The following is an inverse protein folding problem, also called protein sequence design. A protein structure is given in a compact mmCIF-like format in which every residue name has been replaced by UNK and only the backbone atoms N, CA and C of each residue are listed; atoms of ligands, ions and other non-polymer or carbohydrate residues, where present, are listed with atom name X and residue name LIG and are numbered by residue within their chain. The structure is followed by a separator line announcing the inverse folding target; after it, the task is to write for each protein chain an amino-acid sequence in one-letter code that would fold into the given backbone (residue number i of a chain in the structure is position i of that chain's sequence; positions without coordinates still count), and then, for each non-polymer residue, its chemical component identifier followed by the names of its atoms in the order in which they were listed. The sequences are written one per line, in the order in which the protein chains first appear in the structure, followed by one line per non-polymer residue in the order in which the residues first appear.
data_IF_307397369711
#
_entry.id   IF_307397369711
#
_cell.length_a   1.000
_cell.length_b   1.000
_cell.length_c   1.000
_cell.angle_alpha   90.00
_cell.angle_beta   90.00
_cell.angle_gamma   90.00
#
_symmetry.space_group_name_H-M   'P 1'
#
loop_
_entity.id
_entity.type
_entity.pdbx_description
1 polymer ?
#
# COMPACT_ATOMS: atom_id res chain seq x y z
N UNK A 1 -25.45 -18.00 -21.17
CA UNK A 1 -24.47 -17.60 -20.15
C UNK A 1 -24.55 -16.20 -20.13
N UNK A 2 -24.79 -16.02 -18.95
CA UNK A 2 -25.54 -15.00 -18.11
C UNK A 2 -24.02 -13.64 -18.68
N UNK A 3 -24.60 -12.45 -18.98
CA UNK A 3 -23.56 -11.75 -19.40
C UNK A 3 -22.81 -10.74 -17.79
N UNK A 4 -21.59 -10.96 -17.41
CA UNK A 4 -20.57 -10.59 -17.09
C UNK A 4 -20.96 -8.79 -16.94
N UNK A 5 -21.62 -8.76 -15.77
CA UNK A 5 -21.91 -7.57 -14.88
C UNK A 5 -20.98 -6.20 -15.28
N UNK A 6 -20.85 -5.94 -15.69
CA UNK A 6 -19.87 -5.15 -16.08
C UNK A 6 -19.54 -4.38 -14.80
N UNK A 7 -18.35 -4.00 -14.67
CA UNK A 7 -17.54 -3.62 -12.85
C UNK A 7 -18.26 -1.64 -13.26
N UNK A 8 -18.62 -1.68 -11.67
CA UNK A 8 -18.45 -0.05 -12.24
C UNK A 8 -18.33 0.05 -11.00
N UNK A 9 -17.65 2.07 -10.75
CA UNK A 9 -16.91 2.39 -10.12
C UNK A 9 -17.92 2.59 -8.48
N UNK A 10 -19.19 2.23 -8.92
CA UNK A 10 -20.56 2.39 -7.68
C UNK A 10 -20.33 1.00 -6.91
N UNK A 11 -19.91 -0.35 -7.47
CA UNK A 11 -19.73 -1.35 -7.26
C UNK A 11 -18.44 -1.43 -6.45
N UNK A 12 -17.49 -0.87 -6.76
CA UNK A 12 -16.50 -0.94 -6.00
C UNK A 12 -16.19 -0.05 -4.93
N UNK A 13 -16.70 1.12 -5.30
CA UNK A 13 -17.10 2.01 -3.72
C UNK A 13 -17.74 1.09 -2.30
N UNK A 14 -18.88 0.51 -2.96
CA UNK A 14 -20.23 -0.18 -2.05
C UNK A 14 -19.42 -1.48 -1.18
N UNK A 15 -18.98 -2.41 -2.05
CA UNK A 15 -18.48 -3.53 -1.93
C UNK A 15 -16.87 -3.44 -1.38
N UNK A 16 -16.55 -2.74 -1.22
CA UNK A 16 -14.79 -2.92 -1.29
C UNK A 16 -14.81 -0.88 -0.39
N UNK A 17 -14.60 0.12 -0.79
CA UNK A 17 -13.96 0.87 0.09
C UNK A 17 -14.99 1.15 1.17
N UNK A 18 -16.12 1.40 0.98
CA UNK A 18 -17.34 1.80 1.80
C UNK A 18 -16.93 1.24 3.38
N UNK A 19 -16.43 -0.03 3.06
CA UNK A 19 -16.24 -1.31 4.45
C UNK A 19 -15.00 -0.87 4.80
N UNK A 20 -14.07 0.12 4.53
CA UNK A 20 -12.64 0.07 4.77
C UNK A 20 -12.64 1.68 5.49
N UNK A 21 -11.61 1.46 6.70
CA UNK A 21 -11.77 3.04 7.53
C UNK A 21 -11.46 3.86 7.35
N UNK A 22 -10.18 3.86 5.76
CA UNK A 22 -10.28 4.65 5.08
C UNK A 22 -11.70 6.06 4.28
N UNK A 23 -12.74 5.44 4.71
CA UNK A 23 -13.90 6.03 4.13
C UNK A 23 -13.91 6.99 4.72
N UNK A 24 -13.75 7.05 6.21
CA UNK A 24 -13.03 8.59 6.63
C UNK A 24 -11.86 8.96 6.67
N UNK A 25 -11.21 10.01 6.04
CA UNK A 25 -10.09 10.03 5.82
C UNK A 25 -9.33 11.05 7.24
N UNK A 26 -10.03 11.00 8.43
CA UNK A 26 -9.43 11.77 9.30
C UNK A 26 -8.63 10.49 9.97
N UNK A 27 -9.03 9.15 9.55
CA UNK A 27 -7.99 8.00 10.24
C UNK A 27 -6.37 8.38 9.87
N UNK A 28 -6.45 8.70 9.12
CA UNK A 28 -5.01 8.95 8.75
C UNK A 28 -3.97 10.07 8.94
N UNK A 29 -5.00 10.89 10.01
CA UNK A 29 -4.58 12.18 10.88
C UNK A 29 -4.67 12.04 12.18
N UNK A 30 -4.84 11.07 12.72
CA UNK A 30 -4.79 10.15 14.59
C UNK A 30 -3.80 10.31 14.56
N UNK A 31 -3.72 11.24 16.05
CA UNK A 31 -2.81 11.04 16.77
C UNK A 31 -1.57 9.63 17.35
N UNK A 32 -1.11 8.82 16.61
CA UNK A 32 -0.43 7.59 16.79
C UNK A 32 0.76 7.51 17.15
N UNK A 33 1.16 6.74 17.95
CA UNK A 33 2.68 7.04 18.81
C UNK A 33 3.80 6.71 18.20
N UNK A 34 3.46 5.64 17.10
CA UNK A 34 3.62 4.82 16.91
C UNK A 34 3.84 4.88 14.95
N UNK A 35 4.50 4.36 14.20
CA UNK A 35 4.10 4.28 12.57
C UNK A 35 2.67 3.26 12.44
N UNK A 36 1.71 3.69 11.38
CA UNK A 36 0.42 2.75 11.49
C UNK A 36 0.62 2.23 9.95
N UNK A 37 -0.06 1.50 8.95
CA UNK A 37 -0.11 0.40 8.35
C UNK A 37 -1.64 0.21 8.39
N UNK A 38 -2.30 1.08 7.32
CA UNK A 38 -3.72 0.55 7.12
C UNK A 38 -3.67 0.48 5.48
N UNK A 39 -4.22 -0.98 5.69
CA UNK A 39 -4.65 -2.06 4.64
C UNK A 39 -5.57 -0.98 3.43
N UNK A 40 -5.41 -1.21 2.43
CA UNK A 40 -6.42 -0.48 1.71
C UNK A 40 -7.50 -1.96 1.52
N UNK A 41 -7.71 -2.93 1.70
CA UNK A 41 -8.42 -3.41 1.69
C UNK A 41 -8.32 -4.69 2.75
N UNK A 42 -9.20 -5.35 4.02
CA UNK A 42 -8.58 -5.48 5.82
C UNK A 42 -8.92 -7.04 5.11
N UNK A 43 -9.74 -7.38 3.76
CA UNK A 43 -10.20 -8.87 3.69
C UNK A 43 -10.27 -9.19 2.41
N UNK A 44 -9.47 -10.03 2.23
CA UNK A 44 -9.31 -10.83 0.96
C UNK A 44 -10.98 -11.32 0.16
N UNK A 45 -11.25 -11.63 1.29
CA UNK A 45 -12.92 -12.38 0.68
C UNK A 45 -13.99 -10.74 -0.17
N UNK A 46 -13.58 -9.21 0.07
CA UNK A 46 -13.84 -8.39 -0.30
C UNK A 46 -13.19 -8.43 -1.96
N UNK A 47 -12.12 -8.79 -2.35
CA UNK A 47 -11.52 -8.61 -3.56
C UNK A 47 -11.88 -9.71 -4.83
N UNK A 48 -13.34 -10.41 -4.28
CA UNK A 48 -13.87 -11.40 -5.47
C UNK A 48 -13.94 -10.77 -6.47
N UNK A 49 -14.58 -9.40 -6.85
CA UNK A 49 -15.03 -8.76 -7.74
C UNK A 49 -14.17 -8.20 -7.89
N UNK A 50 -12.68 -7.60 -7.39
CA UNK A 50 -12.11 -7.57 -8.42
C UNK A 50 -10.98 -8.52 -8.97
N UNK A 51 -10.94 -9.53 -8.30
CA UNK A 51 -10.26 -11.15 -8.86
C UNK A 51 -11.08 -11.36 -9.88
N UNK A 52 -11.98 -11.12 -10.31
CA UNK A 52 -13.13 -12.25 -11.29
C UNK A 52 -12.95 -11.22 -12.32
N UNK A 53 -12.68 -10.07 -12.04
CA UNK A 53 -13.07 -9.19 -13.51
C UNK A 53 -11.32 -8.48 -14.01
N UNK A 54 -10.47 -8.58 -13.15
CA UNK A 54 -9.08 -8.29 -13.48
C UNK A 54 -8.18 -9.25 -13.36
N UNK A 55 -7.83 -10.39 -12.92
CA UNK A 55 -7.60 -11.63 -12.29
C UNK A 55 -6.32 -10.66 -11.06
N UNK A 56 -5.66 -11.91 -10.61
CA UNK A 56 -5.15 -11.39 -9.36
C UNK A 56 -4.11 -10.51 -9.16
N UNK A 57 -3.25 -10.29 -10.62
CA UNK A 57 -2.15 -9.59 -10.74
C UNK A 57 -3.49 -8.34 -11.42
N UNK A 58 -4.17 -7.96 -11.96
CA UNK A 58 -4.66 -6.50 -12.33
C UNK A 58 -5.75 -6.47 -10.96
N UNK A 59 -6.05 -6.97 -10.02
CA UNK A 59 -6.02 -6.99 -8.85
C UNK A 59 -5.29 -6.16 -8.17
N UNK A 60 -4.23 -6.55 -7.95
CA UNK A 60 -3.20 -6.00 -7.16
C UNK A 60 -2.94 -4.43 -7.11
N UNK A 61 -2.75 -4.10 -8.95
CA UNK A 61 -2.56 -3.21 -9.58
C UNK A 61 -3.22 -2.50 -9.83
N UNK A 62 -4.92 -2.22 -9.58
CA UNK A 62 -5.86 -1.65 -9.31
C UNK A 62 -6.01 -1.05 -8.03
N UNK A 63 -5.48 -2.01 -6.82
CA UNK A 63 -5.15 -1.35 -5.77
C UNK A 63 -3.99 -0.69 -5.41
N UNK A 64 -3.19 -0.67 -6.05
CA UNK A 64 -1.49 0.18 -6.56
C UNK A 64 -1.98 1.33 -6.99
N UNK A 65 -3.07 1.18 -8.09
CA UNK A 65 -3.23 2.52 -8.50
C UNK A 65 -4.01 3.52 -7.21
N UNK A 66 -4.71 2.75 -6.87
CA UNK A 66 -6.02 3.44 -6.23
C UNK A 66 -5.15 3.65 -4.32
N UNK A 67 -4.09 2.86 -4.12
CA UNK A 67 -2.99 3.57 -3.28
C UNK A 67 -2.64 5.00 -3.81
N UNK A 68 -2.14 5.39 -4.84
CA UNK A 68 -1.13 6.71 -5.47
C UNK A 68 -2.37 7.73 -5.49
N UNK A 69 -3.85 7.37 -5.38
CA UNK A 69 -4.81 8.44 -5.70
C UNK A 69 -5.07 8.84 -4.72
N UNK A 70 -4.92 7.52 -3.64
CA UNK A 70 -5.34 8.23 -2.02
C UNK A 70 -4.01 8.82 -1.44
N UNK A 71 -2.82 8.27 -1.72
CA UNK A 71 -1.66 8.87 -1.09
C UNK A 71 -1.51 10.58 -1.44
N UNK A 72 -1.81 11.10 -2.94
CA UNK A 72 -1.93 12.30 -3.31
C UNK A 72 -3.18 13.07 -2.60
N UNK A 73 -3.84 12.50 -2.42
CA UNK A 73 -5.85 13.12 -2.02
C UNK A 73 -4.70 13.29 -0.66
N UNK A 74 -4.22 12.59 0.64
CA UNK A 74 -3.04 12.91 2.05
C UNK A 74 -2.63 14.12 1.86
N UNK A 75 -1.86 13.88 0.44
CA UNK A 75 -0.63 15.28 0.97
C UNK A 75 -1.71 16.17 0.46
N UNK A 76 -2.29 16.30 -0.71
CA UNK A 76 -3.69 17.77 -0.29
C UNK A 76 -3.91 18.23 1.23
N UNK A 77 -4.38 17.23 1.47
CA UNK A 77 -5.03 16.81 2.88
C UNK A 77 -3.81 17.81 4.10
N UNK A 78 -2.91 17.28 4.03
CA UNK A 78 -1.87 17.30 5.41
C UNK A 78 -1.32 19.21 5.02
N UNK A 79 -1.35 19.31 3.81
CA UNK A 79 -1.60 20.81 3.38
C UNK A 79 -2.23 21.43 3.86
N UNK A 80 -3.59 21.09 4.08
CA UNK A 80 -4.59 22.51 3.64
C UNK A 80 -5.05 22.42 5.46
N UNK A 81 -4.32 21.13 5.93
CA UNK A 81 -5.02 21.15 7.09
C UNK A 81 -3.39 21.82 8.10
N UNK A 82 -2.27 21.82 7.96
CA UNK A 82 -1.28 22.30 7.94
C UNK A 82 -0.51 20.84 9.32
N UNK A 83 -0.98 19.86 8.77
CA UNK A 83 -0.24 18.58 9.36
C UNK A 83 1.29 18.24 9.03
N UNK A 84 1.65 17.35 10.16
CA UNK A 84 2.60 16.92 10.04
C UNK A 84 3.36 15.48 9.76
N UNK A 85 2.28 15.05 8.94
CA UNK A 85 2.42 13.30 8.62
C UNK A 85 3.21 12.83 7.48
N UNK A 86 4.02 11.60 7.55
CA UNK A 86 5.07 11.32 6.61
C UNK A 86 4.20 9.79 6.02
N UNK A 87 3.93 9.74 4.43
CA UNK A 87 3.15 8.84 3.83
C UNK A 87 3.79 8.19 2.64
N UNK A 88 3.46 7.04 2.94
CA UNK A 88 4.20 5.99 1.57
C UNK A 88 3.12 4.86 1.39
N UNK A 89 3.19 4.50 0.61
CA UNK A 89 2.82 2.95 -0.04
C UNK A 89 3.27 1.55 0.77
N UNK A 90 2.72 0.88 1.79
CA UNK A 90 3.67 -0.22 1.95
C UNK A 90 3.17 -1.70 1.67
N UNK A 91 3.82 -2.66 1.44
CA UNK A 91 3.53 -3.94 0.96
C UNK A 91 4.22 -5.13 2.35
N UNK A 92 3.04 -5.70 3.13
CA UNK A 92 4.10 -6.61 4.02
C UNK A 92 3.25 -8.24 3.73
N UNK A 93 2.07 -8.27 3.32
CA UNK A 93 1.70 -9.72 3.26
C UNK A 93 1.72 -10.43 1.91
N UNK A 94 3.22 -10.72 1.43
CA UNK A 94 3.87 -11.70 0.50
C UNK A 94 3.56 -13.23 0.73
N UNK A 95 3.36 -13.45 1.82
CA UNK A 95 2.52 -14.68 1.77
C UNK A 95 1.32 -15.18 1.34
N UNK A 96 0.09 -13.97 1.70
CA UNK A 96 -0.94 -13.65 1.16
C UNK A 96 -1.16 -13.09 -0.45
N UNK A 97 -0.28 -13.22 -0.63
CA UNK A 97 0.22 -13.28 -2.52
C UNK A 97 0.44 -14.40 -3.05
N UNK A 98 1.26 -15.22 -2.67
CA UNK A 98 1.53 -17.02 -2.76
C UNK A 98 -0.17 -17.12 -2.51
N UNK A 99 -0.58 -17.39 -1.62
CA UNK A 99 -2.03 -17.98 -1.44
C UNK A 99 -3.29 -17.59 -2.33
N UNK A 100 -3.27 -16.07 -2.23
CA UNK A 100 -4.60 -15.97 -2.51
C UNK A 100 -4.32 -14.86 -4.26
N UNK A 101 -3.16 -14.83 -4.44
CA UNK A 101 -2.51 -14.30 -5.94
C UNK A 101 -2.99 -12.66 -5.99
N UNK A 102 -3.00 -12.43 -4.60
CA UNK A 102 -2.99 -10.62 -4.98
C UNK A 102 -2.55 -10.14 -3.61
N UNK A 103 -1.86 -8.83 -4.32
CA UNK A 103 -0.92 -7.84 -3.23
C UNK A 103 -1.16 -6.81 -2.87
N UNK A 104 -2.15 -7.08 -1.38
CA UNK A 104 -2.73 -5.43 -1.11
C UNK A 104 -1.88 -4.38 -0.46
N UNK A 105 -1.66 -3.44 -0.62
CA UNK A 105 -0.98 -2.04 -0.73
C UNK A 105 -1.64 -1.59 0.89
N UNK A 106 -0.50 -1.19 1.62
CA UNK A 106 -1.07 -0.46 2.87
C UNK A 106 -1.14 1.00 2.76
N UNK A 107 -1.18 2.32 3.39
CA UNK A 107 -1.39 3.58 3.53
C UNK A 107 -0.21 3.19 4.82
N UNK A 108 1.38 3.80 4.74
CA UNK A 108 2.19 3.67 5.85
C UNK A 108 1.56 5.26 6.38
N UNK A 109 1.98 5.38 7.69
CA UNK A 109 1.52 6.80 8.01
C UNK A 109 2.73 7.08 9.62
N UNK A 110 3.65 8.02 8.82
CA UNK A 110 4.27 7.79 10.23
C UNK A 110 4.67 9.45 11.00
N UNK A 111 4.42 9.96 11.87
CA UNK A 111 4.96 11.23 12.38
C UNK A 111 6.34 11.85 11.61
N UNK A 112 6.34 12.80 10.96
CA UNK A 112 7.26 13.97 10.11
C UNK A 112 8.25 14.31 10.92
N UNK A 113 8.42 14.05 12.07
CA UNK A 113 9.53 14.17 13.11
C UNK A 113 10.25 13.27 13.15
N UNK A 114 10.30 12.26 13.06
CA UNK A 114 10.61 10.73 13.38
C UNK A 114 11.03 10.64 11.71
N UNK A 115 10.06 10.53 11.02
CA UNK A 115 10.56 10.02 9.58
C UNK A 115 11.77 10.32 8.69
N UNK A 116 12.91 11.76 8.89
CA UNK A 116 14.14 11.21 8.54
C UNK A 116 15.02 10.07 8.95
N UNK A 117 15.18 9.78 9.94
CA UNK A 117 15.39 9.08 10.93
C UNK A 117 15.45 7.55 10.29
N UNK A 118 14.08 7.19 10.02
CA UNK A 118 13.20 6.23 9.65
C UNK A 118 14.11 6.11 8.53
N UNK A 119 13.71 6.63 7.36
CA UNK A 119 14.55 6.38 5.93
C UNK A 119 15.51 6.10 5.89
N UNK A 120 16.49 7.43 6.26
CA UNK A 120 18.14 6.93 6.42
C UNK A 120 17.88 5.58 6.91
N UNK A 121 17.99 5.26 8.09
CA UNK A 121 17.73 3.66 8.69
C UNK A 121 17.51 2.48 7.53
N UNK A 122 16.54 2.37 6.96
CA UNK A 122 15.70 1.67 6.00
C UNK A 122 17.55 1.98 4.86
N UNK A 123 17.37 2.95 4.50
CA UNK A 123 18.99 3.39 3.55
C UNK A 123 19.77 2.16 3.40
N UNK A 124 20.13 2.80 4.85
CA UNK A 124 21.61 2.16 5.25
C UNK A 124 21.33 0.39 5.41
N UNK A 125 20.27 -0.17 5.65
CA UNK A 125 19.86 -1.53 5.86
C UNK A 125 19.52 -2.14 3.63
N UNK A 126 19.57 -1.38 3.58
CA UNK A 126 18.99 -1.91 2.09
C UNK A 126 20.49 -2.27 0.94
N UNK A 127 20.37 -3.90 1.06
CA UNK A 127 21.67 -4.66 0.38
C UNK A 127 22.03 -4.09 -1.12
N UNK A 128 21.39 -3.39 -1.41
CA UNK A 128 21.63 -3.13 -2.71
C UNK A 128 21.56 -4.53 -4.28
N UNK A 129 21.14 -5.49 -3.45
CA UNK A 129 20.40 -6.32 -4.15
C UNK A 129 19.05 -6.19 -4.23
N UNK A 130 18.49 -6.42 -5.67
CA UNK A 130 16.75 -6.50 -5.77
C UNK A 130 16.09 -7.83 -5.42
N UNK A 131 15.55 -7.68 -4.41
CA UNK A 131 14.99 -9.18 -4.05
C UNK A 131 13.44 -9.35 -4.87
N UNK A 132 12.59 -10.36 -4.82
CA UNK A 132 11.72 -10.96 -5.35
C UNK A 132 10.32 -10.08 -5.36
N UNK A 133 10.37 -9.76 -3.98
CA UNK A 133 9.60 -8.59 -3.42
C UNK A 133 9.31 -7.61 -3.73
N UNK A 134 10.55 -6.59 -3.80
CA UNK A 134 10.77 -5.51 -4.46
C UNK A 134 10.55 -5.26 -6.12
N UNK A 135 10.90 -6.40 -6.78
CA UNK A 135 10.69 -6.87 -7.76
C UNK A 135 8.77 -6.44 -8.25
N UNK A 136 8.50 -7.66 -7.82
CA UNK A 136 6.80 -7.72 -7.58
C UNK A 136 6.55 -6.55 -7.38
N UNK A 137 6.49 -5.17 -6.50
CA UNK A 137 6.06 -4.39 -6.09
C UNK A 137 6.26 -3.47 -7.09
N UNK A 138 7.58 -3.23 -7.71
CA UNK A 138 7.69 -2.37 -8.65
C UNK A 138 6.83 -2.50 -9.93
N UNK A 139 6.78 -3.92 -10.23
CA UNK A 139 5.97 -4.29 -11.49
C UNK A 139 4.53 -3.78 -11.32
N UNK A 140 3.69 -3.90 -10.54
CA UNK A 140 2.74 -2.83 -9.83
C UNK A 140 2.61 -1.23 -10.16
N UNK A 141 3.25 -1.04 -9.69
CA UNK A 141 3.58 0.60 -10.05
C UNK A 141 4.21 1.03 -11.63
N UNK A 142 5.05 0.06 -12.22
CA UNK A 142 5.23 0.14 -13.79
C UNK A 142 4.23 0.28 -14.02
N UNK A 143 3.13 -0.93 -13.92
CA UNK A 143 1.75 -1.40 -15.05
C UNK A 143 0.76 0.18 -14.38
N UNK A 144 1.39 0.40 -13.36
CA UNK A 144 0.37 2.03 -13.22
C UNK A 144 0.89 3.01 -13.80
N UNK A 145 2.22 2.96 -14.61
CA UNK A 145 2.69 4.24 -14.76
C UNK A 145 3.01 4.99 -14.00
N UNK A 146 3.69 4.77 -12.65
CA UNK A 146 4.17 5.79 -11.83
C UNK A 146 5.35 5.03 -10.72
N UNK A 147 5.82 4.14 -11.71
CA UNK A 147 7.14 3.77 -10.37
C UNK A 147 7.98 4.72 -10.68
N UNK A 148 8.57 5.38 -11.88
CA UNK A 148 9.35 6.66 -11.81
C UNK A 148 9.08 7.48 -10.36
N UNK A 149 7.95 8.00 -9.74
CA UNK A 149 7.70 8.97 -9.26
C UNK A 149 7.90 8.83 -7.74
N UNK A 150 8.19 7.18 -7.72
CA UNK A 150 8.56 6.45 -6.51
C UNK A 150 10.23 5.96 -6.22
N UNK A 151 10.42 6.32 -4.75
CA UNK A 151 12.04 5.47 -4.64
C UNK A 151 11.11 4.08 -3.41
N UNK A 152 11.72 3.07 -3.76
CA UNK A 152 11.62 1.80 -3.27
C UNK A 152 12.38 1.35 -2.44
N UNK A 153 12.25 0.97 -1.17
CA UNK A 153 12.86 0.19 -0.38
C UNK A 153 12.85 -0.89 0.60
N UNK A 154 13.31 -1.35 0.98
CA UNK A 154 13.28 -2.80 1.26
C UNK A 154 13.51 -3.20 2.94
N UNK A 155 12.69 -3.69 4.07
CA UNK A 155 13.05 -3.98 5.67
C UNK A 155 12.75 -5.02 5.77
N UNK A 156 14.03 -5.91 5.99
CA UNK A 156 13.51 -7.91 6.36
C UNK A 156 14.32 -7.25 8.19
N UNK A 157 13.45 -7.78 9.05
CA UNK A 157 13.38 -8.09 10.21
C UNK A 157 13.16 -9.33 10.67
N UNK A 158 13.67 -10.40 11.22
CA UNK A 158 13.09 -11.61 12.17
C UNK A 158 12.42 -11.30 13.35
N UNK A 159 11.35 -11.96 13.60
CA UNK A 159 10.32 -11.82 14.60
C UNK A 159 10.59 -13.07 15.60
N UNK A 160 11.44 -12.71 16.42
CA UNK A 160 12.11 -13.96 17.24
C UNK A 160 10.66 -14.94 18.10
N UNK A 161 9.74 -14.07 17.80
CA UNK A 161 8.24 -14.73 18.55
C UNK A 161 7.57 -15.34 17.91
N UNK A 162 7.31 -14.95 16.61
CA UNK A 162 6.67 -16.28 15.35
C UNK A 162 7.95 -17.00 14.51
N UNK A 163 9.14 -16.39 14.70
CA UNK A 163 10.30 -16.94 14.40
C UNK A 163 9.97 -17.04 12.21
N UNK A 164 9.30 -16.05 12.32
CA UNK A 164 9.24 -15.46 10.84
C UNK A 164 10.09 -14.34 10.49
N UNK A 165 10.14 -14.45 8.87
CA UNK A 165 11.06 -13.52 8.67
C UNK A 165 9.81 -12.41 7.86
N UNK A 166 10.08 -11.33 8.49
CA UNK A 166 8.76 -10.10 7.85
C UNK A 166 9.61 -9.05 7.02
N UNK A 167 9.19 -9.17 5.58
CA UNK A 167 9.19 -8.66 4.81
C UNK A 167 8.70 -7.33 4.75
N UNK A 168 9.04 -6.16 4.47
CA UNK A 168 8.20 -5.07 4.16
C UNK A 168 8.98 -4.10 3.06
N UNK A 169 7.84 -4.19 1.92
CA UNK A 169 8.54 -2.98 1.32
C UNK A 169 7.93 -2.02 1.03
N UNK A 170 8.77 -0.45 1.20
CA UNK A 170 7.97 1.10 1.18
C UNK A 170 8.23 1.15 -0.44
N UNK A 171 6.86 1.98 -1.07
CA UNK A 171 7.35 2.98 -2.17
C UNK A 171 6.87 4.18 -1.35
N UNK A 172 8.00 5.48 -1.17
CA UNK A 172 8.16 6.23 -0.94
C UNK A 172 7.88 7.35 -2.24
N UNK A 173 6.65 8.16 -2.03
CA UNK A 173 7.47 9.27 -3.62
C UNK A 173 8.08 10.11 -3.37
N UNK A 174 8.66 10.18 -4.07
CA UNK A 174 9.70 11.35 -4.54
C UNK A 174 9.35 12.59 -4.68
N UNK A 175 9.48 13.30 -3.86
CA UNK A 175 8.92 15.02 -3.30
C UNK A 175 8.95 15.48 -4.62
N UNK A 176 8.24 16.00 -5.45
CA UNK A 176 8.36 16.63 -6.41
C UNK A 176 8.55 18.24 -5.82
#
# INVERSE_FOLDING_TARGET
MEPLLKMKLTDIYSKIISEEPYNDMDVFFENYESFEEIPLVSRYSRLKLLKDELSGSGASNFLTGLAVFLLNTLRLLEVSRSERVFFAVSFTDFEGLEEQGILIPNIFIYPKPASVGFLEKVRENDGGLESREMQEVKSHFSNCGVETAFDFYESRFHDAVCAEEIVRVFAVPRTC
#
